data_IF_165245934294
#
_entry.id   IF_165245934294
#
_cell.length_a   1.000
_cell.length_b   1.000
_cell.length_c   1.000
_cell.angle_alpha   90.00
_cell.angle_beta   90.00
_cell.angle_gamma   90.00
#
_symmetry.space_group_name_H-M   'P 1'
#
loop_
_entity.id
_entity.type
_entity.pdbx_description
1 polymer ?
#
# COMPACT_ATOMS: atom_id res chain seq x y z
N UNK A 1 -21.78 -11.73 -3.55
CA UNK A 1 -20.35 -11.35 -4.02
C UNK A 1 -19.65 -10.90 -2.96
N UNK A 2 -20.27 -9.50 -2.88
CA UNK A 2 -18.97 -8.15 -1.67
C UNK A 2 -18.68 -9.60 -0.39
N UNK A 3 -19.33 -9.97 0.34
CA UNK A 3 -19.61 -9.83 1.84
C UNK A 3 -18.92 -11.24 1.49
N UNK A 4 -19.53 -11.94 0.62
CA UNK A 4 -18.40 -13.51 0.67
C UNK A 4 -16.87 -13.31 0.22
N UNK A 5 -16.44 -12.29 -0.32
CA UNK A 5 -14.72 -12.03 -0.89
C UNK A 5 -14.53 -11.37 0.44
N UNK A 6 -14.98 -10.41 0.84
CA UNK A 6 -15.14 -9.91 2.10
C UNK A 6 -14.15 -10.13 3.55
N UNK A 7 -15.23 -11.67 3.63
CA UNK A 7 -15.33 -12.43 4.97
C UNK A 7 -13.72 -13.47 4.44
N UNK A 8 -13.96 -14.18 3.08
CA UNK A 8 -12.31 -14.64 2.69
C UNK A 8 -11.42 -14.08 3.31
N UNK A 9 -11.22 -12.78 2.63
CA UNK A 9 -9.83 -11.72 3.30
C UNK A 9 -9.59 -11.34 4.33
N UNK A 10 -10.60 -11.74 5.35
CA UNK A 10 -10.80 -11.41 6.83
C UNK A 10 -9.94 -13.16 7.64
N UNK A 11 -10.93 -14.33 6.74
CA UNK A 11 -10.38 -15.27 7.00
C UNK A 11 -8.68 -15.21 7.00
N UNK A 12 -7.96 -14.61 6.19
CA UNK A 12 -6.92 -14.68 5.15
C UNK A 12 -5.66 -13.52 6.56
N UNK A 13 -6.47 -12.81 7.04
CA UNK A 13 -5.65 -12.33 7.60
C UNK A 13 -5.71 -12.69 9.17
N UNK A 14 -6.32 -13.82 9.57
CA UNK A 14 -6.40 -14.33 10.45
C UNK A 14 -7.80 -14.12 11.32
N UNK A 15 -8.50 -13.66 11.19
CA UNK A 15 -9.68 -13.21 12.05
C UNK A 15 -10.21 -14.14 12.19
N UNK A 16 -11.01 -14.72 13.41
CA UNK A 16 -11.71 -15.81 13.63
C UNK A 16 -13.01 -15.73 12.69
N UNK A 17 -12.78 -16.93 12.12
CA UNK A 17 -14.47 -17.14 11.29
C UNK A 17 -14.47 -16.34 10.19
N UNK A 18 -13.64 -15.53 9.81
CA UNK A 18 -13.77 -14.13 8.97
C UNK A 18 -14.64 -13.11 9.63
N UNK A 19 -14.95 -13.18 10.64
CA UNK A 19 -15.91 -12.08 11.28
C UNK A 19 -15.26 -11.24 11.20
N UNK A 20 -16.29 -9.12 10.82
CA UNK A 20 -16.20 -8.47 11.13
C UNK A 20 -16.84 -8.01 10.28
N UNK A 21 -16.16 -6.96 9.49
CA UNK A 21 -16.79 -5.36 8.78
C UNK A 21 -16.44 -5.69 7.68
N UNK A 22 -16.54 -5.09 6.58
CA UNK A 22 -15.58 -4.17 5.46
C UNK A 22 -16.39 -3.97 4.28
N UNK A 23 -15.71 -2.75 3.28
CA UNK A 23 -16.43 -2.43 2.07
C UNK A 23 -15.14 -2.50 1.51
N UNK A 24 -15.44 -2.30 -0.33
CA UNK A 24 -14.91 -2.20 -1.46
C UNK A 24 -14.89 -0.88 -1.66
N UNK A 25 -13.82 0.07 -1.85
CA UNK A 25 -13.68 1.47 -1.84
C UNK A 25 -12.99 2.03 -2.90
N UNK A 26 -13.13 3.34 -3.16
CA UNK A 26 -12.40 3.74 -4.44
C UNK A 26 -10.72 4.37 -4.13
N UNK A 27 -10.02 2.87 -4.17
CA UNK A 27 -8.88 3.21 -3.54
C UNK A 27 -8.19 2.83 -2.29
N UNK A 28 -6.51 2.72 -2.18
CA UNK A 28 -6.72 2.44 -0.94
C UNK A 28 -6.38 4.04 -0.15
N UNK A 29 -6.39 5.21 -0.57
CA UNK A 29 -6.50 6.84 0.14
C UNK A 29 -7.75 6.88 0.85
N UNK A 30 -9.16 6.20 0.38
CA UNK A 30 -10.05 5.73 1.13
C UNK A 30 -10.63 5.10 1.94
N UNK A 31 -9.80 3.86 1.67
CA UNK A 31 -9.80 2.96 2.65
C UNK A 31 -8.83 3.50 3.87
N UNK A 32 -7.97 4.01 3.90
CA UNK A 32 -7.35 4.49 4.88
C UNK A 32 -7.52 6.16 5.45
N UNK A 33 -8.62 6.51 4.76
CA UNK A 33 -9.43 7.26 5.24
C UNK A 33 -10.78 6.73 6.44
N UNK A 34 -11.57 6.13 5.72
CA UNK A 34 -12.05 4.68 6.39
C UNK A 34 -11.63 4.01 7.78
N UNK A 35 -10.70 3.57 7.97
CA UNK A 35 -9.84 3.64 8.76
C UNK A 35 -9.79 4.88 10.01
N UNK A 36 -9.07 5.74 9.80
CA UNK A 36 -8.88 7.29 10.89
C UNK A 36 -10.63 7.12 10.86
N UNK A 37 -11.46 7.44 10.28
CA UNK A 37 -12.88 7.70 10.42
C UNK A 37 -13.55 6.24 11.47
N UNK A 38 -13.41 5.14 11.49
CA UNK A 38 -14.11 4.59 12.73
C UNK A 38 -13.01 4.39 13.71
N UNK A 39 -11.87 4.83 13.68
CA UNK A 39 -11.03 4.87 14.73
C UNK A 39 -11.65 6.24 15.65
N UNK A 40 -11.79 7.13 14.95
CA UNK A 40 -12.64 8.22 15.45
C UNK A 40 -13.79 7.91 16.31
N UNK A 41 -14.51 7.72 15.58
CA UNK A 41 -15.96 7.13 15.53
C UNK A 41 -15.89 6.19 17.01
N UNK A 42 -14.81 5.49 16.97
CA UNK A 42 -15.10 4.58 18.01
C UNK A 42 -14.72 5.00 19.07
N UNK A 43 -14.26 6.05 19.77
CA UNK A 43 -13.72 6.37 20.83
C UNK A 43 -14.37 7.61 20.89
N UNK A 44 -14.75 8.34 20.39
CA UNK A 44 -15.77 9.44 20.34
C UNK A 44 -17.00 9.37 19.09
N UNK A 45 -18.12 8.50 19.67
CA UNK A 45 -19.18 8.79 18.70
C UNK A 45 -20.01 9.78 18.44
N UNK A 46 -19.74 10.75 19.45
CA UNK A 46 -20.43 12.08 19.26
C UNK A 46 -19.76 12.80 18.22
N UNK A 47 -18.54 12.65 17.49
CA UNK A 47 -18.08 13.48 16.49
C UNK A 47 -19.14 13.39 15.28
N UNK A 48 -20.20 12.14 15.10
CA UNK A 48 -21.08 11.82 14.09
C UNK A 48 -21.94 13.28 14.31
N UNK A 49 -22.29 13.78 15.14
CA UNK A 49 -23.60 14.33 15.58
C UNK A 49 -22.81 15.63 16.01
N UNK A 50 -22.50 15.98 16.69
CA UNK A 50 -21.92 17.28 17.18
C UNK A 50 -20.23 17.85 16.56
N UNK A 51 -19.71 16.92 15.87
CA UNK A 51 -18.73 17.12 15.11
C UNK A 51 -17.22 17.12 16.32
N UNK A 52 -15.96 17.63 14.97
CA UNK A 52 -14.87 17.81 15.90
C UNK A 52 -14.46 18.30 17.52
N UNK A 53 -15.35 19.11 17.63
CA UNK A 53 -15.81 20.04 19.06
C UNK A 53 -16.20 19.14 20.03
N UNK A 54 -16.36 17.77 19.82
CA UNK A 54 -17.31 16.82 20.89
C UNK A 54 -16.33 16.01 21.10
N UNK A 55 -14.95 16.02 20.48
CA UNK A 55 -13.84 15.52 21.10
C UNK A 55 -12.96 16.16 21.63
N UNK A 56 -11.81 15.97 22.23
CA UNK A 56 -10.22 16.18 22.60
C UNK A 56 -9.91 16.78 21.50
N UNK A 57 -8.37 17.50 21.45
CA UNK A 57 -7.25 17.42 20.65
C UNK A 57 -6.97 15.93 20.13
N UNK A 58 -7.21 15.63 19.03
CA UNK A 58 -6.77 13.86 18.58
C UNK A 58 -5.21 13.71 17.73
N UNK A 59 -4.48 13.15 17.83
CA UNK A 59 -3.52 13.28 17.44
C UNK A 59 -3.12 11.53 16.50
N UNK A 60 -2.79 11.82 15.29
CA UNK A 60 -2.78 10.26 14.37
C UNK A 60 -0.70 9.87 14.31
N UNK A 61 0.21 8.81 14.92
CA UNK A 61 0.88 8.87 14.66
C UNK A 61 1.14 7.56 13.90
N UNK A 62 2.70 7.93 12.94
CA UNK A 62 2.57 7.15 11.53
C UNK A 62 3.31 7.35 11.16
N UNK A 63 4.34 6.18 10.42
CA UNK A 63 5.37 5.99 10.20
C UNK A 63 6.65 7.76 9.11
N UNK A 64 7.01 8.23 9.45
CA UNK A 64 7.96 9.01 8.39
C UNK A 64 7.81 8.47 6.92
N UNK A 65 7.76 7.63 6.80
CA UNK A 65 7.92 6.89 5.11
C UNK A 65 6.35 6.36 4.94
N UNK A 66 5.42 6.58 5.22
CA UNK A 66 3.78 6.11 5.01
C UNK A 66 3.54 7.00 3.89
N UNK A 67 2.96 6.20 3.74
CA UNK A 67 1.51 6.96 2.47
C UNK A 67 1.03 8.16 3.03
N UNK A 68 1.52 9.20 1.61
CA UNK A 68 0.67 10.81 2.48
C UNK A 68 -0.90 10.29 2.71
N UNK A 69 -1.95 9.57 2.05
CA UNK A 69 -2.76 9.70 2.49
C UNK A 69 -3.56 9.55 4.23
N UNK A 70 -2.48 8.88 4.95
CA UNK A 70 -2.45 9.41 6.47
C UNK A 70 -2.83 10.73 6.45
N UNK A 71 -2.01 11.67 6.10
CA UNK A 71 -2.09 12.74 6.06
C UNK A 71 -2.96 13.63 5.88
N UNK A 72 -3.52 12.79 4.68
CA UNK A 72 -4.68 13.58 3.90
C UNK A 72 -5.56 13.57 4.65
N UNK A 73 -6.08 12.08 5.38
CA UNK A 73 -6.96 11.54 6.40
C UNK A 73 -7.53 12.26 7.30
N UNK A 74 -6.07 12.69 8.11
CA UNK A 74 -5.74 14.07 9.23
C UNK A 74 -6.63 15.45 8.80
N UNK A 75 -6.12 16.40 7.77
CA UNK A 75 -6.56 17.37 7.30
C UNK A 75 -8.07 17.01 7.28
N UNK A 76 -8.39 15.90 6.13
CA UNK A 76 -10.10 16.24 5.99
C UNK A 76 -11.17 15.46 6.91
N UNK A 77 -10.43 14.62 7.64
CA UNK A 77 -11.11 14.36 8.96
C UNK A 77 -11.68 15.45 10.23
N UNK A 78 -10.72 16.46 9.87
CA UNK A 78 -10.58 17.65 11.10
C UNK A 78 -9.90 17.54 12.32
N UNK A 79 -8.45 16.65 12.44
CA UNK A 79 -7.58 16.40 13.43
C UNK A 79 -6.73 17.80 12.73
N UNK A 80 -6.38 17.91 11.56
CA UNK A 80 -5.03 19.04 11.36
C UNK A 80 -3.81 17.98 10.84
N UNK A 81 -3.40 18.32 9.30
CA UNK A 81 -2.53 17.72 9.67
C UNK A 81 -0.88 17.70 10.09
N UNK A 82 -0.97 18.61 11.22
CA UNK A 82 -0.14 19.39 12.25
C UNK A 82 0.04 18.08 13.36
N UNK A 83 -1.33 17.68 13.30
CA UNK A 83 -1.83 16.50 14.37
C UNK A 83 -1.29 15.16 13.87
N UNK A 84 -0.87 14.74 12.51
CA UNK A 84 -0.07 13.88 12.25
C UNK A 84 1.31 13.73 12.70
N UNK A 85 1.43 12.95 13.51
CA UNK A 85 3.16 12.90 13.81
C UNK A 85 4.11 11.97 13.59
N UNK A 86 5.06 12.17 12.95
CA UNK A 86 5.77 11.39 12.15
C UNK A 86 6.33 10.17 12.97
N UNK A 87 6.94 9.11 13.41
CA UNK A 87 7.43 8.35 13.57
C UNK A 87 9.05 7.75 12.99
N UNK A 88 9.97 7.80 13.80
CA UNK A 88 11.10 7.46 12.98
C UNK A 88 11.43 5.89 12.73
N UNK A 89 12.51 5.76 11.69
CA UNK A 89 12.69 4.57 11.17
C UNK A 89 13.91 4.57 10.99
N UNK A 90 14.04 2.71 11.31
CA UNK A 90 15.38 2.42 11.11
C UNK A 90 15.74 2.21 9.23
N UNK A 91 17.33 2.62 9.35
CA UNK A 91 17.76 2.61 7.57
C UNK A 91 16.85 1.35 6.83
N UNK A 92 15.76 0.37 7.31
CA UNK A 92 15.17 -0.47 6.36
C UNK A 92 13.92 -0.32 5.88
N UNK A 93 13.53 1.35 6.86
CA UNK A 93 12.58 1.78 7.09
C UNK A 93 11.58 1.07 7.79
N UNK A 94 11.73 0.60 8.67
CA UNK A 94 10.48 -0.04 9.78
C UNK A 94 10.83 1.03 10.86
N UNK A 95 9.64 1.03 11.50
CA UNK A 95 9.29 2.22 12.78
C UNK A 95 10.24 1.76 13.71
N UNK A 96 10.75 2.32 14.60
CA UNK A 96 11.70 2.17 15.79
C UNK A 96 10.64 2.52 16.68
N UNK A 97 10.59 1.49 17.46
CA UNK A 97 9.71 1.12 18.68
C UNK A 97 9.46 2.15 19.63
N UNK A 98 11.10 1.93 20.32
CA UNK A 98 11.79 3.46 21.19
C UNK A 98 10.90 5.03 20.97
N UNK A 99 11.10 5.09 19.47
CA UNK A 99 10.62 6.51 19.40
C UNK A 99 8.76 6.08 19.34
N UNK A 100 8.34 5.18 19.22
CA UNK A 100 7.13 4.90 18.88
C UNK A 100 6.34 5.10 20.74
N UNK A 101 7.37 4.47 21.58
CA UNK A 101 6.44 4.28 22.77
C UNK A 101 6.98 6.00 23.38
N UNK A 102 7.98 6.79 22.95
CA UNK A 102 7.96 7.88 23.22
C UNK A 102 7.13 8.87 22.88
N UNK A 103 6.52 8.58 21.64
CA UNK A 103 5.42 9.54 20.85
C UNK A 103 4.14 8.86 21.13
N UNK A 104 4.38 7.74 21.78
CA UNK A 104 2.83 6.79 21.92
C UNK A 104 2.77 6.30 23.44
N UNK A 105 1.41 6.91 24.53
CA UNK A 105 1.19 6.13 25.24
C UNK A 105 -0.43 5.83 24.78
N UNK A 106 -1.12 5.63 23.13
CA UNK A 106 -1.67 5.14 22.30
C UNK A 106 -1.74 5.52 21.05
N UNK A 107 -1.83 4.63 19.77
CA UNK A 107 -2.07 4.29 18.91
C UNK A 107 -1.49 3.40 17.56
N UNK A 108 -2.52 2.54 17.17
CA UNK A 108 -2.32 1.35 16.48
C UNK A 108 -2.95 1.61 15.42
N UNK A 109 -1.99 1.66 14.18
CA UNK A 109 -2.67 1.64 12.64
C UNK A 109 -1.09 1.05 12.11
N UNK A 110 -1.82 0.53 10.85
CA UNK A 110 -0.93 -0.09 9.72
C UNK A 110 -1.86 -0.38 8.41
N UNK A 111 -1.39 0.46 7.60
CA UNK A 111 -1.46 0.14 6.38
C UNK A 111 -0.48 -0.45 5.39
N UNK A 112 -1.47 -1.23 4.60
CA UNK A 112 -0.83 -2.53 3.84
C UNK A 112 -1.00 -2.60 2.48
N UNK A 113 -0.49 -1.90 1.83
CA UNK A 113 0.04 -2.32 0.16
C UNK A 113 0.32 -3.56 0.05
N UNK A 114 1.19 -4.73 0.61
CA UNK A 114 1.20 -5.17 0.68
C UNK A 114 0.51 -6.47 1.27
N UNK A 115 -0.74 -6.15 1.15
CA UNK A 115 -2.11 -7.37 1.87
C UNK A 115 -1.96 -8.64 0.74
N UNK A 116 -1.52 -8.36 -0.58
CA UNK A 116 -1.23 -9.31 -1.11
C UNK A 116 0.01 -10.31 -0.97
N UNK A 117 0.45 -10.29 0.08
CA UNK A 117 1.95 -11.47 0.61
C UNK A 117 0.58 -12.54 0.97
N UNK A 118 -0.41 -12.52 1.59
CA UNK A 118 -1.18 -13.23 2.57
C UNK A 118 -2.02 -14.33 1.56
N UNK A 119 -1.82 -14.56 0.50
CA UNK A 119 -2.32 -14.83 -0.42
C UNK A 119 -1.12 -16.00 -0.40
N UNK A 120 0.18 -15.98 -0.30
CA UNK A 120 1.65 -16.79 -0.10
C UNK A 120 1.47 -17.67 0.78
N UNK A 121 1.57 -19.05 0.70
CA UNK A 121 1.66 -19.84 2.23
C UNK A 121 3.77 -19.48 2.57
N UNK A 122 4.41 -19.42 1.11
CA UNK A 122 5.41 -19.06 1.58
C UNK A 122 5.75 -17.84 2.38
N UNK A 123 5.27 -16.76 1.85
CA UNK A 123 5.34 -15.39 2.28
C UNK A 123 4.93 -14.75 3.06
N UNK A 124 3.72 -15.20 3.63
CA UNK A 124 2.58 -14.44 4.58
C UNK A 124 3.13 -14.23 5.94
N UNK A 125 4.38 -14.76 6.31
CA UNK A 125 5.06 -14.96 7.72
C UNK A 125 5.35 -13.28 7.77
N UNK A 126 5.84 -12.52 6.57
CA UNK A 126 6.37 -11.30 6.40
C UNK A 126 4.95 -10.16 6.71
N UNK A 127 4.22 -11.00 7.25
CA UNK A 127 2.86 -9.67 7.63
C UNK A 127 2.30 -10.41 9.16
N UNK A 128 3.38 -11.30 10.06
CA UNK A 128 2.80 -11.77 11.16
C UNK A 128 2.96 -10.45 12.56
N UNK A 129 1.44 -10.80 12.93
CA UNK A 129 1.22 -9.62 13.56
C UNK A 129 -0.17 -8.53 12.86
N UNK A 130 -0.21 -8.84 11.43
CA UNK A 130 -1.44 -8.46 10.99
C UNK A 130 -2.86 -8.76 11.50
N UNK A 131 -2.83 -9.72 12.23
CA UNK A 131 -4.40 -10.19 12.89
C UNK A 131 -4.88 -9.96 13.87
N UNK A 132 -3.34 -9.05 14.52
CA UNK A 132 -3.68 -8.10 15.80
C UNK A 132 -4.84 -6.61 15.59
N UNK A 133 -4.46 -5.96 13.85
CA UNK A 133 -5.13 -5.06 13.60
C UNK A 133 -6.56 -4.91 13.80
N UNK A 134 -6.72 -3.94 14.39
CA UNK A 134 -8.39 -3.23 14.61
C UNK A 134 -8.75 -3.12 13.26
N UNK A 135 -8.37 -2.78 11.90
CA UNK A 135 -8.38 -2.54 10.33
C UNK A 135 -7.12 -2.92 9.59
N UNK A 136 -7.53 -3.23 8.44
CA UNK A 136 -6.77 -3.59 7.46
C UNK A 136 -7.38 -3.10 6.26
N UNK A 137 -6.55 -2.17 5.64
CA UNK A 137 -6.61 -1.33 3.83
C UNK A 137 -5.79 -2.44 2.98
N UNK A 138 -6.59 -3.11 2.17
CA UNK A 138 -6.07 -4.40 1.32
C UNK A 138 -6.10 -3.63 -0.16
N UNK A 139 -5.10 -3.72 -0.80
CA UNK A 139 -5.24 -3.25 -2.14
C UNK A 139 -5.56 -4.31 -3.26
N UNK A 140 -6.19 -4.77 -3.87
CA UNK A 140 -5.95 -6.07 -4.59
C UNK A 140 -5.31 -5.57 -5.89
N UNK A 141 -5.90 -4.57 -6.46
CA UNK A 141 -5.29 -3.87 -7.72
C UNK A 141 -3.23 -3.23 -7.87
N UNK A 142 -2.92 -3.63 -6.46
CA UNK A 142 -2.01 -3.64 -6.28
C UNK A 142 -0.72 -4.69 -6.87
N UNK A 143 -0.45 -5.74 -6.01
CA UNK A 143 0.92 -6.53 -6.21
C UNK A 143 -0.86 -7.90 -6.54
N UNK A 144 -2.04 -8.06 -6.27
CA UNK A 144 -2.51 -9.06 -6.94
C UNK A 144 -2.94 -8.37 -8.54
N UNK A 145 -2.66 -7.53 -8.61
CA UNK A 145 -2.93 -7.84 -10.39
C UNK A 145 -4.36 -6.88 -10.99
N UNK A 146 -5.28 -6.98 -9.99
CA UNK A 146 -6.49 -6.60 -10.33
C UNK A 146 -6.35 -5.38 -10.93
N UNK A 147 -7.16 -5.12 -11.72
CA UNK A 147 -7.70 -3.79 -12.49
C UNK A 147 -7.84 -2.58 -11.83
N UNK A 148 -7.21 -1.43 -11.78
CA UNK A 148 -7.80 -0.16 -11.42
C UNK A 148 -9.18 0.50 -11.25
N UNK A 149 -9.30 0.74 -10.21
CA UNK A 149 -9.20 0.34 -8.77
C UNK A 149 -10.04 -0.74 -8.57
N UNK A 150 -9.41 -1.23 -7.27
CA UNK A 150 -9.70 -2.21 -6.22
C UNK A 150 -9.34 -2.30 -4.82
N UNK A 151 -9.94 -1.64 -3.84
CA UNK A 151 -9.22 -1.10 -2.37
C UNK A 151 -10.32 -2.05 -1.76
N UNK A 152 -10.13 -2.49 -0.68
CA UNK A 152 -10.96 -3.02 0.11
C UNK A 152 -10.24 -2.33 1.98
N UNK A 153 -11.54 -1.73 2.10
CA UNK A 153 -11.49 -1.93 4.06
C UNK A 153 -11.98 -3.20 5.09
N UNK A 154 -11.23 -3.15 5.54
CA UNK A 154 -11.44 -5.03 6.50
C UNK A 154 -11.76 -4.43 7.72
N UNK A 155 -12.20 -4.39 8.73
CA UNK A 155 -12.71 -4.33 10.00
C UNK A 155 -13.16 -5.19 11.07
N UNK A 156 -12.23 -5.33 12.05
CA UNK A 156 -12.50 -6.86 13.23
C UNK A 156 -14.01 -6.85 13.79
N UNK A 157 -14.17 -5.12 14.02
CA UNK A 157 -15.87 -5.24 14.76
C UNK A 157 -16.54 -5.11 13.81
N UNK A 158 -17.76 -6.04 14.24
CA UNK A 158 -18.70 -5.86 13.16
C UNK A 158 -20.15 -4.70 13.28
N UNK A 159 -20.45 -4.59 12.16
CA UNK A 159 -21.49 -3.17 12.27
C UNK A 159 -20.86 -1.66 12.63
N UNK A 160 -19.66 -1.36 12.85
CA UNK A 160 -19.10 -0.33 12.78
C UNK A 160 -19.26 0.44 11.81
N UNK A 161 -18.87 -0.15 10.63
CA UNK A 161 -19.07 0.91 9.35
C UNK A 161 -20.40 1.61 9.51
N UNK A 162 -21.54 0.65 9.34
CA UNK A 162 -22.98 0.80 9.88
C UNK A 162 -23.41 1.99 10.44
N UNK A 163 -22.66 1.96 12.08
CA UNK A 163 -22.24 2.77 13.25
C UNK A 163 -22.31 4.40 12.96
N UNK A 164 -21.05 4.21 12.13
CA UNK A 164 -19.67 5.57 11.88
C UNK A 164 -20.69 6.49 10.70
N UNK A 165 -21.36 5.35 9.94
CA UNK A 165 -21.60 6.13 8.04
C UNK A 165 -23.11 6.14 8.15
N UNK A 166 -24.25 5.43 8.78
CA UNK A 166 -25.40 5.50 8.54
C UNK A 166 -26.34 6.86 8.73
N UNK A 167 -27.11 7.07 8.07
CA UNK A 167 -27.96 8.33 8.51
C UNK A 167 -29.30 8.16 8.08
N UNK A 168 -29.61 7.12 7.73
CA UNK A 168 -30.53 6.01 7.82
C UNK A 168 -32.26 6.56 6.75
N UNK A 169 -31.62 7.72 5.52
CA UNK A 169 -32.43 8.47 4.49
C UNK A 169 -33.41 7.13 4.50
N UNK A 170 -34.48 8.11 5.03
CA UNK A 170 -36.05 7.09 4.75
C UNK A 170 -36.56 6.83 3.06
N UNK A 171 -35.86 7.38 2.26
CA UNK A 171 -36.23 7.77 0.69
C UNK A 171 -35.41 6.63 -0.06
N UNK A 172 -34.21 5.88 0.68
CA UNK A 172 -33.61 5.10 0.33
C UNK A 172 -33.33 3.75 1.18
N UNK A 173 -33.38 3.64 2.03
CA UNK A 173 -33.40 2.48 2.82
C UNK A 173 -34.43 2.37 4.27
N UNK A 174 -35.96 2.32 2.77
CA UNK A 174 -36.62 1.72 3.71
C UNK A 174 -36.60 0.24 4.43
N UNK A 175 -37.26 0.50 5.51
CA UNK A 175 -37.08 -0.93 6.89
C UNK A 175 -38.24 -1.65 5.74
N UNK A 176 -39.36 -1.53 5.18
CA UNK A 176 -40.37 -2.52 4.84
C UNK A 176 -40.05 -3.21 3.02
N UNK A 177 -38.81 -2.73 2.61
CA UNK A 177 -38.36 -3.48 1.79
C UNK A 177 -38.61 -5.47 1.70
N UNK A 178 -39.30 -5.97 0.59
CA UNK A 178 -39.95 -7.10 -0.09
C UNK A 178 -38.19 -8.41 0.33
N UNK A 179 -37.37 -7.28 0.47
CA UNK A 179 -35.73 -7.99 0.42
C UNK A 179 -35.02 -7.52 1.88
N UNK A 180 -34.11 -8.61 2.05
CA UNK A 180 -33.17 -8.06 3.26
C UNK A 180 -32.75 -6.94 2.87
N UNK A 181 -32.55 -5.99 3.81
CA UNK A 181 -32.28 -4.50 3.55
C UNK A 181 -30.65 -4.24 3.66
N UNK A 182 -30.23 -5.07 4.12
CA UNK A 182 -28.72 -5.65 5.10
C UNK A 182 -27.88 -5.76 3.37
N UNK A 183 -28.40 -6.00 2.17
CA UNK A 183 -28.21 -6.08 0.92
C UNK A 183 -27.94 -4.54 0.50
N UNK A 184 -28.32 -3.53 1.21
CA UNK A 184 -28.04 -1.93 1.17
C UNK A 184 -27.17 -1.75 1.71
N UNK A 185 -25.76 -1.92 0.77
CA UNK A 185 -24.62 -1.35 1.51
C UNK A 185 -24.12 0.38 1.81
N UNK A 186 -24.96 1.02 0.58
CA UNK A 186 -25.05 2.53 0.67
C UNK A 186 -24.98 3.19 2.03
N UNK A 187 -25.72 2.93 2.46
CA UNK A 187 -25.70 3.90 4.38
C UNK A 187 -24.55 3.30 5.09
N UNK A 188 -23.68 2.13 4.85
CA UNK A 188 -22.20 1.80 5.17
C UNK A 188 -21.33 2.35 4.80
N UNK A 189 -21.20 3.73 3.57
CA UNK A 189 -19.96 3.90 2.49
C UNK A 189 -20.52 5.71 2.92
N UNK A 190 -19.37 6.27 2.66
CA UNK A 190 -19.62 7.40 2.68
C UNK A 190 -20.04 7.91 1.55
N UNK A 191 -20.02 6.96 0.52
CA UNK A 191 -20.41 6.90 -1.38
C UNK A 191 -22.21 6.26 -1.02
N UNK A 192 -22.70 7.27 -1.52
CA UNK A 192 -24.51 6.43 -2.13
C UNK A 192 -24.09 5.51 -2.72
N UNK A 193 -23.14 5.93 -4.10
CA UNK A 193 -23.35 4.98 -5.04
C UNK A 193 -21.75 4.43 -5.39
N UNK A 194 -21.51 3.29 -5.80
CA UNK A 194 -20.22 2.76 -5.49
C UNK A 194 -19.57 1.96 -6.64
N UNK A 195 -18.64 2.25 -7.13
CA UNK A 195 -17.82 0.99 -8.71
C UNK A 195 -18.26 -0.17 -8.03
N UNK A 196 -18.40 -1.28 -8.78
CA UNK A 196 -18.44 -2.59 -8.67
C UNK A 196 -17.00 -2.93 -9.09
N UNK A 197 -16.35 -2.67 -8.47
CA UNK A 197 -14.67 -3.01 -8.20
C UNK A 197 -14.66 -4.09 -7.91
N UNK A 198 -15.49 -4.74 -7.12
CA UNK A 198 -15.28 -6.16 -6.52
C UNK A 198 -15.45 -7.30 -7.36
N UNK A 199 -16.42 -7.06 -8.45
CA UNK A 199 -17.04 -8.04 -9.45
C UNK A 199 -15.68 -8.39 -10.39
N UNK A 200 -14.75 -7.17 -10.89
CA UNK A 200 -13.19 -7.53 -11.55
C UNK A 200 -12.65 -8.51 -10.63
N UNK A 201 -12.40 -8.62 -9.20
CA UNK A 201 -11.79 -9.01 -8.21
C UNK A 201 -12.27 -10.48 -8.06
N UNK A 202 -13.48 -10.59 -8.23
CA UNK A 202 -14.45 -11.59 -7.61
C UNK A 202 -14.30 -12.80 -9.32
N UNK A 203 -14.05 -12.41 -10.45
CA UNK A 203 -14.09 -13.17 -11.49
C UNK A 203 -12.89 -13.52 -11.29
N UNK A 204 -11.56 -12.77 -10.98
CA UNK A 204 -10.19 -13.08 -11.11
C UNK A 204 -10.36 -14.21 -10.31
N UNK A 205 -10.74 -14.18 -8.86
CA UNK A 205 -10.75 -15.10 -8.01
C UNK A 205 -11.34 -15.95 -8.28
N UNK A 206 -12.59 -16.32 -9.39
CA UNK A 206 -13.23 -17.31 -10.03
C UNK A 206 -12.21 -18.13 -10.95
N UNK A 207 -11.51 -17.29 -11.75
CA UNK A 207 -10.59 -17.86 -12.82
C UNK A 207 -9.22 -18.55 -12.19
N UNK A 208 -8.87 -17.88 -11.22
CA UNK A 208 -7.51 -18.23 -11.12
C UNK A 208 -7.21 -18.92 -9.56
N UNK A 209 -8.40 -18.93 -8.60
CA UNK A 209 -8.39 -19.57 -7.52
C UNK A 209 -7.40 -19.05 -6.36
N UNK A 210 -7.29 -19.42 -5.08
CA UNK A 210 -6.15 -19.30 -3.84
C UNK A 210 -5.22 -19.77 -4.65
N UNK A 211 -4.97 -20.72 -5.17
CA UNK A 211 -3.48 -21.11 -5.82
C UNK A 211 -3.27 -20.21 -7.17
N UNK A 212 -3.80 -19.76 -7.80
CA UNK A 212 -3.29 -18.85 -8.90
C UNK A 212 -3.01 -17.38 -8.69
N UNK A 213 -3.70 -16.83 -7.64
CA UNK A 213 -2.94 -15.72 -6.74
C UNK A 213 -1.67 -16.23 -5.84
N UNK A 214 -1.53 -17.09 -5.28
CA UNK A 214 0.10 -17.69 -4.43
C UNK A 214 0.75 -17.83 -5.50
N UNK A 215 0.97 -18.41 -6.17
CA UNK A 215 1.69 -18.66 -7.73
C UNK A 215 2.03 -17.30 -8.20
N UNK A 216 0.89 -16.09 -8.48
CA UNK A 216 1.65 -15.26 -9.17
C UNK A 216 2.07 -14.00 -8.08
N UNK A 217 1.61 -14.41 -6.64
CA UNK A 217 2.55 -13.60 -5.76
C UNK A 217 4.54 -14.04 -5.58
N UNK A 218 4.26 -15.43 -5.50
CA UNK A 218 5.67 -15.99 -5.24
C UNK A 218 6.61 -15.67 -6.63
N UNK A 219 5.79 -15.91 -8.19
CA UNK A 219 6.60 -15.19 -9.40
C UNK A 219 7.21 -13.82 -9.16
N UNK A 220 6.26 -12.73 -9.12
CA UNK A 220 6.50 -11.76 -8.60
C UNK A 220 7.77 -11.24 -7.73
N UNK A 221 7.95 -11.95 -6.64
CA UNK A 221 9.22 -12.17 -5.49
C UNK A 221 10.18 -12.81 -5.81
N UNK A 222 10.06 -14.03 -6.56
CA UNK A 222 11.32 -14.59 -7.05
C UNK A 222 11.81 -13.99 -8.51
N UNK A 223 11.15 -13.22 -9.14
CA UNK A 223 11.52 -12.28 -10.14
C UNK A 223 12.28 -11.11 -9.48
N UNK A 224 11.90 -10.42 -8.47
CA UNK A 224 12.57 -9.32 -7.71
C UNK A 224 13.82 -10.30 -6.99
N UNK A 225 14.19 -11.02 -6.58
CA UNK A 225 15.13 -11.86 -6.39
C UNK A 225 16.31 -12.12 -7.50
N UNK A 226 15.76 -12.48 -8.92
CA UNK A 226 16.48 -12.36 -9.31
C UNK A 226 17.04 -10.78 -10.39
N UNK A 227 16.23 -10.21 -10.20
CA UNK A 227 17.04 -8.51 -10.48
C UNK A 227 17.63 -8.25 -9.50
N UNK A 228 17.49 -8.37 -8.01
CA UNK A 228 18.61 -8.40 -7.22
C UNK A 228 19.87 -9.08 -7.34
N UNK A 229 19.90 -10.54 -7.35
CA UNK A 229 20.92 -11.16 -7.49
C UNK A 229 21.98 -10.62 -8.60
N UNK A 230 21.30 -10.61 -9.97
CA UNK A 230 22.17 -9.59 -11.60
C UNK A 230 22.42 -8.81 -11.43
N UNK A 231 22.10 -7.59 -10.55
CA UNK A 231 22.72 -6.09 -10.53
C UNK A 231 23.11 -5.99 -9.02
N UNK A 232 23.44 -7.02 -7.52
CA UNK A 232 24.00 -6.18 -6.59
C UNK A 232 25.74 -6.37 -6.74
N UNK A 233 25.95 -7.79 -7.75
CA UNK A 233 27.36 -7.79 -7.68
C UNK A 233 27.69 -7.04 -8.88
N UNK A 234 27.18 -6.63 -10.14
CA UNK A 234 26.99 -6.08 -11.19
C UNK A 234 28.02 -4.44 -10.82
N UNK A 235 28.96 -4.23 -12.14
CA UNK A 235 29.81 -3.08 -12.03
C UNK A 235 28.49 -2.06 -12.82
N UNK A 236 29.06 -0.69 -11.64
CA UNK A 236 27.88 0.33 -12.23
C UNK A 236 26.43 0.51 -11.99
N UNK A 237 26.18 -0.47 -10.74
CA UNK A 237 25.14 -0.98 -9.76
C UNK A 237 25.47 -0.45 -7.87
N UNK A 238 24.78 0.08 -7.69
CA UNK A 238 24.76 -0.26 -6.33
C UNK A 238 23.77 -0.06 -5.38
N UNK A 239 22.98 -1.13 -4.57
CA UNK A 239 21.67 -1.51 -3.88
C UNK A 239 21.90 -0.31 -2.45
N UNK A 240 20.28 0.00 -2.57
CA UNK A 240 20.24 1.44 -1.60
C UNK A 240 20.44 0.74 -0.25
N UNK A 241 19.80 -0.39 -0.22
CA UNK A 241 19.61 -1.42 0.97
C UNK A 241 20.30 -2.24 0.94
N UNK A 242 20.84 -2.63 2.00
CA UNK A 242 21.54 -4.25 2.68
C UNK A 242 20.99 -5.29 2.57
N UNK A 243 21.18 -6.40 1.99
CA UNK A 243 20.48 -7.84 1.86
C UNK A 243 19.18 -7.41 0.88
N UNK A 244 18.90 -9.07 1.01
CA UNK A 244 17.77 -9.37 -0.02
C UNK A 244 16.77 -8.54 0.04
N UNK A 245 16.19 -8.58 -1.07
CA UNK A 245 14.29 -7.33 -0.89
C UNK A 245 13.38 -8.04 -0.29
N UNK A 246 12.79 -7.08 0.50
CA UNK A 246 11.78 -7.21 1.74
C UNK A 246 10.63 -7.85 1.23
N UNK A 247 10.56 -7.20 -0.06
CA UNK A 247 9.09 -7.10 -0.95
C UNK A 247 9.46 -7.24 -2.69
N UNK A 248 8.42 -6.83 -3.59
CA UNK A 248 8.78 -6.98 -4.80
C UNK A 248 9.25 -5.82 -5.32
N UNK A 249 9.81 -4.97 -4.34
CA UNK A 249 10.86 -3.42 -4.91
C UNK A 249 12.13 -3.80 -4.40
N UNK A 250 12.62 -3.36 -6.11
CA UNK A 250 14.40 -3.53 -5.66
C UNK A 250 14.38 -2.26 -5.81
N UNK A 251 15.16 -1.96 -4.90
CA UNK A 251 15.85 -0.02 -5.02
C UNK A 251 17.11 -0.20 -5.11
N UNK A 252 17.93 0.42 -6.20
CA UNK A 252 19.44 0.63 -6.76
C UNK A 252 19.86 2.08 -7.36
N UNK A 253 21.20 2.16 -7.42
CA UNK A 253 21.66 3.36 -8.20
C UNK A 253 22.65 2.77 -9.26
N UNK A 254 22.22 3.38 -10.48
CA UNK A 254 22.83 2.98 -11.77
C UNK A 254 24.16 4.10 -11.73
N UNK A 255 25.31 3.94 -11.56
CA UNK A 255 26.51 4.60 -11.81
C UNK A 255 26.98 4.81 -13.42
N UNK A 256 26.96 5.77 -14.30
CA UNK A 256 27.60 5.57 -15.65
C UNK A 256 28.52 5.59 -15.44
N UNK A 257 29.45 5.41 -16.49
CA UNK A 257 30.55 5.14 -16.84
C UNK A 257 31.32 6.42 -16.55
N UNK A 258 31.20 7.65 -16.41
CA UNK A 258 31.31 8.83 -16.26
C UNK A 258 31.71 8.91 -14.70
N UNK A 259 30.54 8.39 -13.58
CA UNK A 259 30.68 8.45 -11.98
C UNK A 259 31.40 7.42 -11.44
N UNK A 260 32.09 5.85 -12.00
CA UNK A 260 32.33 4.72 -11.31
C UNK A 260 33.79 5.42 -10.79
N UNK A 261 34.92 6.40 -11.34
CA UNK A 261 35.86 6.75 -10.94
C UNK A 261 35.80 7.83 -9.92
N UNK A 262 34.62 8.49 -10.10
CA UNK A 262 34.78 9.97 -8.86
C UNK A 262 34.85 9.25 -7.47
N UNK A 263 35.40 9.66 -6.44
CA UNK A 263 35.63 9.80 -5.06
C UNK A 263 33.94 10.32 -4.40
N UNK A 264 33.69 9.37 -3.17
CA UNK A 264 32.26 9.71 -2.54
C UNK A 264 32.75 11.31 -2.00
N UNK A 265 31.44 11.99 -2.52
CA UNK A 265 31.22 13.37 -1.59
C UNK A 265 30.00 13.93 -2.72
N UNK A 266 30.16 15.27 -2.33
CA UNK A 266 29.10 16.26 -2.60
C UNK A 266 28.84 16.37 -4.32
N UNK A 267 29.72 16.57 -5.12
CA UNK A 267 29.72 16.34 -6.63
C UNK A 267 28.94 15.48 -7.14
N UNK A 268 29.83 14.00 -6.70
CA UNK A 268 29.34 12.77 -7.52
C UNK A 268 27.78 12.63 -6.73
N UNK A 269 27.40 13.14 -5.16
CA UNK A 269 26.26 12.89 -4.91
C UNK A 269 25.41 13.68 -6.05
N UNK A 270 25.47 15.29 -6.47
CA UNK A 270 25.04 15.97 -7.26
C UNK A 270 24.89 15.18 -8.43
N UNK A 271 25.47 15.09 -9.38
CA UNK A 271 25.50 14.25 -10.68
C UNK A 271 24.43 12.77 -10.49
N UNK A 272 24.71 12.31 -9.24
CA UNK A 272 23.70 10.74 -9.22
C UNK A 272 22.71 11.07 -8.77
N UNK A 273 22.45 12.29 -8.64
CA UNK A 273 20.88 12.19 -7.97
C UNK A 273 20.02 13.22 -9.65
N UNK A 274 20.82 13.05 -10.80
CA UNK A 274 20.54 13.48 -12.07
C UNK A 274 20.27 12.61 -12.37
N UNK A 275 20.50 10.79 -12.61
CA UNK A 275 20.83 9.91 -13.80
C UNK A 275 19.94 9.68 -13.36
N UNK A 276 18.70 9.12 -12.66
CA UNK A 276 17.47 7.70 -12.53
C UNK A 276 16.53 8.80 -13.15
N UNK A 277 16.10 10.20 -13.03
CA UNK A 277 15.44 10.99 -13.52
C UNK A 277 15.37 11.41 -15.09
N UNK A 278 17.10 11.16 -15.73
CA UNK A 278 17.23 11.52 -17.00
C UNK A 278 16.89 9.83 -17.77
N UNK A 279 17.65 8.80 -17.54
CA UNK A 279 17.29 7.75 -17.68
C UNK A 279 15.64 7.61 -17.85
N UNK A 280 14.87 7.94 -16.90
CA UNK A 280 13.67 7.49 -17.23
C UNK A 280 12.76 8.53 -18.06
N UNK A 281 13.25 10.05 -18.25
CA UNK A 281 12.73 10.87 -19.17
C UNK A 281 13.09 9.91 -20.71
N UNK A 282 14.18 9.31 -20.45
CA UNK A 282 14.65 8.59 -22.42
C UNK A 282 13.67 7.32 -22.16
N UNK A 283 13.74 6.55 -21.29
CA UNK A 283 12.69 5.75 -22.09
C UNK A 283 11.54 6.13 -21.72
N UNK A 284 10.76 6.94 -21.45
CA UNK A 284 9.71 7.46 -21.71
C UNK A 284 9.34 7.61 -23.01
N UNK A 285 10.62 8.77 -23.58
CA UNK A 285 10.47 9.32 -25.09
C UNK A 285 10.41 8.46 -26.25
N UNK A 286 11.57 7.09 -25.98
CA UNK A 286 11.60 5.89 -26.38
C UNK A 286 10.16 5.24 -26.58
N UNK A 287 9.67 5.09 -25.50
CA UNK A 287 8.62 3.85 -25.29
C UNK A 287 8.73 2.70 -25.11
N UNK A 288 10.14 2.76 -24.37
CA UNK A 288 11.14 1.27 -24.78
C UNK A 288 10.24 0.13 -23.62
N UNK A 289 10.72 0.87 -22.13
CA UNK A 289 10.03 0.78 -20.76
C UNK A 289 9.81 1.90 -20.03
N UNK A 290 9.83 1.36 -18.55
CA UNK A 290 9.46 2.54 -17.60
C UNK A 290 9.84 2.10 -16.14
N UNK A 291 11.04 2.64 -15.46
CA UNK A 291 10.79 2.20 -13.88
C UNK A 291 10.93 3.82 -13.00
N UNK A 292 10.13 3.42 -12.40
CA UNK A 292 10.01 4.54 -11.36
C UNK A 292 11.45 5.12 -10.33
N UNK A 293 11.48 6.22 -10.11
CA UNK A 293 12.85 6.48 -9.15
C UNK A 293 11.96 7.61 -7.75
N UNK A 294 12.81 7.55 -6.98
CA UNK A 294 12.48 8.17 -6.05
C UNK A 294 13.91 8.94 -4.98
N UNK A 295 14.15 9.94 -4.09
CA UNK A 295 14.74 10.22 -3.05
C UNK A 295 14.34 9.92 -1.85
N UNK A 296 15.30 9.53 -0.81
CA UNK A 296 14.55 8.89 0.06
C UNK A 296 15.79 9.15 1.72
N UNK A 297 15.28 10.20 2.57
CA UNK A 297 15.98 10.37 4.07
C UNK A 297 17.22 11.27 2.92
N UNK A 298 18.47 10.83 3.22
CA UNK A 298 19.96 11.05 2.66
C UNK A 298 20.03 10.71 1.12
N UNK A 299 19.35 9.60 1.22
CA UNK A 299 19.72 9.04 -0.27
C UNK A 299 19.11 10.29 -1.85
N UNK A 300 20.26 10.07 -2.33
CA UNK A 300 19.78 11.15 -3.76
C UNK A 300 18.66 9.90 -4.49
N UNK A 301 17.95 10.56 -5.63
CA UNK A 301 17.68 9.40 -6.80
C UNK A 301 17.85 8.01 -6.76
N UNK A 302 17.24 7.62 -6.34
CA UNK A 302 17.51 6.31 -7.10
C UNK A 302 16.31 5.34 -7.86
N UNK A 303 16.43 4.12 -8.51
CA UNK A 303 15.49 3.65 -9.14
C UNK A 303 14.83 2.51 -7.89
N UNK A 304 13.74 2.24 -7.75
CA UNK A 304 12.74 1.65 -7.35
C UNK A 304 11.78 0.83 -8.26
N UNK A 305 12.66 -0.44 -8.77
CA UNK A 305 11.71 -1.21 -9.44
C UNK A 305 10.76 -1.91 -8.51
N UNK A 306 9.13 -1.94 -9.04
CA UNK A 306 8.76 -2.55 -8.16
C UNK A 306 7.87 -3.61 -9.40
N UNK A 307 8.28 -5.26 -8.87
CA UNK A 307 7.18 -6.11 -9.58
C UNK A 307 6.44 -6.40 -9.13
N UNK A 308 5.48 -6.25 -10.00
CA UNK A 308 3.54 -6.82 -9.68
C UNK A 308 3.05 -6.80 -10.92
N UNK A 309 3.42 -7.17 -12.00
CA UNK A 309 2.99 -7.73 -13.26
C UNK A 309 2.96 -9.20 -13.70
N UNK A 310 2.32 -9.80 -13.78
CA UNK A 310 1.60 -11.36 -14.26
C UNK A 310 2.77 -12.15 -15.22
N UNK A 311 2.39 -10.86 -16.55
CA UNK A 311 2.99 -11.38 -17.70
C UNK A 311 4.91 -11.22 -17.63
N UNK A 312 5.29 -10.71 -16.92
CA UNK A 312 6.96 -10.52 -16.23
C UNK A 312 7.15 -11.66 -16.56
N UNK A 313 8.80 -11.42 -17.39
CA UNK A 313 9.69 -12.54 -17.22
C UNK A 313 10.88 -12.30 -16.81
N UNK A 314 11.93 -13.50 -16.58
CA UNK A 314 12.97 -13.05 -16.60
C UNK A 314 13.67 -11.92 -17.82
N UNK A 315 13.34 -12.28 -18.89
CA UNK A 315 14.03 -11.74 -20.23
C UNK A 315 13.14 -10.36 -20.15
N UNK A 316 12.13 -10.32 -19.42
CA UNK A 316 11.66 -8.75 -19.44
C UNK A 316 12.97 -7.82 -18.42
N UNK A 317 13.02 -8.63 -17.37
CA UNK A 317 13.95 -8.14 -16.34
C UNK A 317 15.75 -7.64 -17.14
N UNK A 318 16.04 -8.15 -17.76
CA UNK A 318 17.60 -8.74 -18.69
C UNK A 318 17.24 -7.40 -19.38
N UNK A 319 15.98 -7.40 -20.16
CA UNK A 319 15.77 -6.07 -21.19
C UNK A 319 15.87 -4.98 -20.06
N UNK A 320 15.78 -4.67 -18.67
CA UNK A 320 15.60 -3.68 -18.54
C UNK A 320 16.94 -3.15 -17.76
N UNK A 321 17.68 -3.81 -17.74
CA UNK A 321 19.38 -3.93 -17.03
C UNK A 321 19.97 -3.55 -18.34
N UNK A 322 19.95 -3.62 -19.51
CA UNK A 322 20.46 -3.64 -20.30
C UNK A 322 19.95 -1.99 -21.40
N UNK A 323 18.63 -1.63 -21.21
CA UNK A 323 18.18 -0.58 -21.64
C UNK A 323 18.62 0.20 -20.63
N UNK A 324 18.98 0.18 -19.07
CA UNK A 324 19.51 1.12 -18.44
C UNK A 324 20.93 1.65 -18.41
N UNK A 325 21.53 0.22 -18.82
CA UNK A 325 23.12 0.79 -18.68
C UNK A 325 22.74 1.30 -20.70
N UNK A 326 22.31 0.85 -21.77
CA UNK A 326 22.42 2.18 -22.80
C UNK A 326 22.18 3.14 -22.97
N UNK A 327 20.85 3.46 -21.89
CA UNK A 327 20.45 5.07 -22.04
C UNK A 327 21.20 5.95 -20.62
N UNK A 328 22.01 5.11 -19.95
CA UNK A 328 22.94 5.40 -19.19
C UNK A 328 24.26 5.85 -19.47
N UNK A 329 24.57 5.44 -20.18
CA UNK A 329 26.54 4.69 -21.14
C UNK A 329 27.49 6.10 -20.99
N UNK A 330 26.65 7.29 -21.71
CA UNK A 330 26.71 8.47 -22.10
C UNK A 330 26.08 9.61 -21.08
N UNK A 331 25.55 9.88 -19.79
CA UNK A 331 25.95 10.57 -18.80
C UNK A 331 26.80 10.58 -17.59
#
# INVERSE_FOLDING_TARGET
MEQLTLKKMREMIGWPNGEGDGLFSPGGAISNMYSVMIARYKYFPEVKTKGMSAAPRLVLFTSEHSHYSIKKAGAALGFGSENVILLSTDERGRVIPSDLEAKILDAKQKGAWGGGLLMSRKHRHKLSGVERANSVTWNPHKMMGVPLQCSAILVREKGILGGCNSMCAGYLFQPDKQYDVNYDTGDKAIQCGRHVDIFKFWLMWKAKGTIGFEQHIDRCLDLSQYLYNKIKDREGYLMVFDGVPQHTNVCFWYLPPSLRGLPDGEERREKLHRVAPKIKAMMMESGTTMVGYQPQGKNVNFFRMVVSNLAATQSDIDFLIDEIERLGQDL
#
